data_IF_188261303410
#
_entry.id   IF_188261303410
#
_cell.length_a   1.000
_cell.length_b   1.000
_cell.length_c   1.000
_cell.angle_alpha   90.00
_cell.angle_beta   90.00
_cell.angle_gamma   90.00
#
_symmetry.space_group_name_H-M   'P 1'
#
loop_
_entity.id
_entity.type
_entity.pdbx_description
1 polymer ?
#
# COMPACT_ATOMS: atom_id res chain seq x y z
N UNK A 1 37.01 -37.08 -16.18
CA UNK A 1 36.43 -36.05 -14.84
C UNK A 1 35.57 -34.81 -15.09
N UNK A 2 35.62 -34.03 -16.30
CA UNK A 2 34.85 -33.51 -16.91
C UNK A 2 33.20 -34.20 -16.96
N UNK A 3 33.22 -35.40 -17.43
CA UNK A 3 31.56 -35.91 -17.83
C UNK A 3 30.82 -36.08 -16.49
N UNK A 4 31.88 -36.13 -15.40
CA UNK A 4 31.46 -36.34 -14.22
C UNK A 4 31.22 -35.53 -13.96
N UNK A 5 31.73 -34.58 -13.46
CA UNK A 5 31.00 -33.13 -13.14
C UNK A 5 29.90 -32.24 -13.98
N UNK A 6 29.88 -32.80 -14.96
CA UNK A 6 28.84 -32.31 -15.75
C UNK A 6 27.09 -33.26 -15.09
N UNK A 7 27.61 -34.57 -15.49
CA UNK A 7 26.29 -35.25 -14.50
C UNK A 7 25.75 -34.66 -13.26
N UNK A 8 26.79 -34.72 -12.33
CA UNK A 8 26.51 -34.33 -10.74
C UNK A 8 25.87 -32.69 -10.81
N UNK A 9 26.61 -32.01 -11.89
CA UNK A 9 25.65 -30.43 -11.88
C UNK A 9 24.14 -30.77 -12.80
N UNK A 10 24.37 -31.73 -13.54
CA UNK A 10 22.72 -31.96 -13.85
C UNK A 10 21.81 -32.38 -12.88
N UNK A 11 22.12 -33.05 -12.23
CA UNK A 11 21.57 -34.18 -11.25
C UNK A 11 20.80 -32.96 -10.28
N UNK A 12 21.98 -32.37 -9.36
CA UNK A 12 22.07 -31.21 -8.57
C UNK A 12 20.73 -30.09 -9.21
N UNK A 13 21.39 -29.70 -10.58
CA UNK A 13 19.85 -28.95 -11.29
C UNK A 13 18.34 -29.30 -11.04
N UNK A 14 18.11 -30.62 -11.63
CA UNK A 14 17.33 -31.62 -11.84
C UNK A 14 16.33 -31.54 -10.19
N UNK A 15 17.38 -31.51 -9.24
CA UNK A 15 16.93 -32.06 -7.91
C UNK A 15 16.40 -30.49 -7.58
N UNK A 16 16.90 -29.76 -7.46
CA UNK A 16 16.47 -27.83 -7.55
C UNK A 16 15.03 -27.28 -7.50
N UNK A 17 14.98 -28.31 -9.39
CA UNK A 17 13.72 -27.72 -10.22
C UNK A 17 12.43 -28.52 -9.37
N UNK A 18 12.62 -29.60 -8.78
CA UNK A 18 11.79 -30.55 -8.59
C UNK A 18 10.92 -30.11 -6.95
N UNK A 19 10.89 -28.45 -6.87
CA UNK A 19 10.64 -28.18 -5.45
C UNK A 19 8.98 -27.94 -5.91
N UNK A 20 8.24 -28.05 -5.83
CA UNK A 20 6.76 -27.48 -5.73
C UNK A 20 6.51 -26.62 -5.14
N UNK A 21 6.72 -25.33 -5.56
CA UNK A 21 6.13 -24.21 -4.54
C UNK A 21 4.62 -24.35 -4.58
N UNK A 22 4.21 -24.80 -3.42
CA UNK A 22 2.75 -24.91 -2.74
C UNK A 22 2.51 -23.08 -2.51
N UNK A 23 2.14 -22.88 -2.98
CA UNK A 23 1.12 -21.72 -2.82
C UNK A 23 0.54 -22.06 -2.02
N UNK A 24 0.90 -21.68 -0.25
CA UNK A 24 0.36 -21.55 0.72
C UNK A 24 -0.80 -20.51 0.11
N UNK A 25 -2.38 -21.06 0.20
CA UNK A 25 -3.31 -20.17 0.21
C UNK A 25 -3.39 -19.56 2.03
N UNK A 26 -3.90 -18.23 2.00
CA UNK A 26 -4.07 -17.62 3.33
C UNK A 26 -4.88 -18.34 4.04
N UNK A 27 -4.17 -19.09 5.19
CA UNK A 27 -5.17 -19.68 6.22
C UNK A 27 -6.36 -18.88 6.65
N UNK A 28 -7.97 -18.65 6.37
CA UNK A 28 -8.96 -18.26 6.97
C UNK A 28 -8.52 -17.81 8.39
N UNK A 29 -8.88 -16.56 8.70
CA UNK A 29 -9.03 -15.94 9.98
C UNK A 29 -9.68 -17.33 10.97
N UNK A 30 -9.17 -17.01 12.10
CA UNK A 30 -9.57 -18.27 12.98
C UNK A 30 -11.20 -17.81 13.34
N UNK A 31 -12.01 -18.39 13.38
CA UNK A 31 -13.49 -18.52 13.56
C UNK A 31 -14.15 -17.21 14.85
N UNK A 32 -12.48 -17.05 16.21
CA UNK A 32 -12.75 -16.65 17.22
C UNK A 32 -11.38 -16.33 17.31
N UNK A 33 -11.22 -14.95 16.96
CA UNK A 33 -9.48 -14.48 16.82
C UNK A 33 -8.99 -14.43 18.26
N UNK A 34 -10.18 -13.58 19.53
CA UNK A 34 -9.66 -12.62 20.78
C UNK A 34 -8.96 -11.96 20.21
N UNK A 35 -8.66 -11.33 21.71
CA UNK A 35 -7.50 -10.08 21.74
C UNK A 35 -6.92 -10.01 23.52
N UNK A 36 -6.11 -9.41 23.37
CA UNK A 36 -5.24 -9.25 25.02
C UNK A 36 -5.38 -7.72 25.66
N UNK A 37 -5.14 -7.22 26.74
CA UNK A 37 -4.89 -6.06 27.09
C UNK A 37 -3.98 -5.61 26.32
N UNK A 38 -2.84 -6.22 25.89
CA UNK A 38 -1.58 -5.91 25.00
C UNK A 38 -1.70 -5.48 24.20
N UNK A 39 -2.64 -5.81 23.04
CA UNK A 39 -3.13 -5.57 21.51
C UNK A 39 -3.91 -4.63 21.26
N UNK A 40 -4.70 -4.00 22.71
CA UNK A 40 -5.62 -3.08 22.79
C UNK A 40 -4.91 -1.26 23.24
N UNK A 41 -3.66 -2.00 24.15
CA UNK A 41 -2.97 -0.76 24.60
C UNK A 41 -1.48 -0.21 23.37
N UNK A 42 -1.65 -0.96 22.56
CA UNK A 42 -0.66 -1.14 21.55
C UNK A 42 -0.70 0.53 20.44
N UNK A 43 0.26 1.24 20.79
CA UNK A 43 0.59 2.44 20.27
C UNK A 43 1.67 2.06 18.74
N UNK A 44 1.17 3.02 18.00
CA UNK A 44 2.48 2.86 17.15
C UNK A 44 3.30 4.14 17.18
N UNK A 45 4.38 4.42 17.21
CA UNK A 45 5.19 5.36 17.84
C UNK A 45 5.04 6.40 16.51
N UNK A 46 4.05 7.09 16.97
CA UNK A 46 3.73 7.98 15.97
C UNK A 46 3.76 9.49 16.76
N UNK A 47 4.54 10.38 15.72
CA UNK A 47 4.53 11.82 16.36
C UNK A 47 3.12 12.38 15.89
N UNK A 48 1.62 12.07 17.18
CA UNK A 48 0.96 13.20 16.98
C UNK A 48 0.65 14.51 16.89
N UNK A 49 0.44 15.28 15.88
CA UNK A 49 0.30 17.01 16.19
C UNK A 49 -1.20 16.99 16.40
N UNK A 50 -1.72 18.16 17.08
CA UNK A 50 -2.84 18.88 16.65
C UNK A 50 -2.87 19.86 16.01
N UNK A 51 -4.19 20.55 15.26
CA UNK A 51 -3.68 21.81 14.44
C UNK A 51 -3.12 23.23 15.80
N UNK A 52 -3.49 23.48 16.72
CA UNK A 52 -3.11 23.92 17.81
C UNK A 52 -1.72 24.03 18.28
N UNK A 53 -1.24 22.20 18.01
CA UNK A 53 0.42 22.48 18.31
C UNK A 53 1.50 23.28 16.99
N UNK A 54 0.79 22.90 15.67
CA UNK A 54 1.11 23.42 15.00
C UNK A 54 1.28 24.70 15.00
N UNK A 55 -0.22 25.66 15.17
CA UNK A 55 0.04 26.77 15.04
C UNK A 55 1.00 27.85 16.20
N UNK A 56 1.25 27.24 17.20
CA UNK A 56 2.11 27.52 18.91
C UNK A 56 3.10 27.28 18.37
N UNK A 57 3.90 26.38 17.37
CA UNK A 57 5.58 25.82 17.03
C UNK A 57 5.74 26.72 16.12
N UNK A 58 4.51 27.59 15.06
CA UNK A 58 4.92 29.39 14.24
C UNK A 58 4.76 30.18 14.64
N UNK A 59 4.84 30.30 16.29
CA UNK A 59 4.21 32.12 16.80
C UNK A 59 5.87 32.55 16.67
N UNK A 60 5.40 33.86 15.90
CA UNK A 60 6.07 35.37 15.85
C UNK A 60 7.05 34.75 14.21
N UNK A 61 6.60 33.90 13.58
CA UNK A 61 7.44 33.57 12.20
C UNK A 61 6.49 34.55 11.60
N UNK A 62 7.13 35.39 11.03
CA UNK A 62 6.46 36.11 9.35
C UNK A 62 6.19 35.53 8.54
N UNK A 63 4.50 35.71 7.79
CA UNK A 63 4.16 34.99 6.61
C UNK A 63 5.11 34.37 6.21
N UNK A 64 4.45 33.07 5.42
CA UNK A 64 4.82 32.55 4.38
C UNK A 64 4.23 31.77 3.68
N UNK A 65 4.66 31.35 2.73
CA UNK A 65 4.24 29.96 1.71
C UNK A 65 4.06 28.87 2.30
N UNK A 66 2.94 28.17 2.34
CA UNK A 66 2.77 27.03 2.95
C UNK A 66 1.82 26.20 1.78
N UNK A 67 2.21 24.61 0.97
CA UNK A 67 1.37 23.56 0.73
C UNK A 67 0.44 22.55 0.93
N UNK A 68 -0.89 21.94 0.26
CA UNK A 68 -1.78 21.65 1.05
C UNK A 68 -1.70 20.68 -0.62
N UNK A 69 -1.89 19.09 -0.28
CA UNK A 69 -2.14 18.27 -1.19
C UNK A 69 -3.89 18.57 -1.20
N UNK A 70 -4.45 18.32 -2.48
CA UNK A 70 -6.02 17.80 -2.42
C UNK A 70 -7.01 17.00 -1.84
N UNK A 71 -6.44 15.96 -2.62
CA UNK A 71 -7.28 14.17 -2.68
C UNK A 71 -7.25 13.79 -0.92
N UNK A 72 -8.13 13.55 -0.36
CA UNK A 72 -8.30 13.22 0.77
C UNK A 72 -7.03 13.58 2.18
N UNK A 73 -7.09 15.22 1.48
CA UNK A 73 -6.39 16.26 2.92
C UNK A 73 -7.48 17.55 2.58
N UNK A 74 -7.87 17.56 1.82
CA UNK A 74 -8.79 18.94 2.17
C UNK A 74 -10.15 18.72 1.45
N UNK A 75 -10.25 17.54 0.47
CA UNK A 75 -11.39 17.15 -0.44
C UNK A 75 -11.78 15.81 -0.22
N UNK A 76 -12.31 15.48 0.60
CA UNK A 76 -12.85 13.87 0.52
C UNK A 76 -13.14 13.72 -1.29
N UNK A 77 -12.69 13.45 -1.69
CA UNK A 77 -12.19 13.48 -3.52
C UNK A 77 -12.97 11.95 -3.78
N UNK A 78 -12.90 11.13 -3.33
CA UNK A 78 -13.29 9.60 -3.14
C UNK A 78 -14.67 9.71 -4.18
N UNK A 79 -15.73 9.94 -3.63
CA UNK A 79 -16.51 9.93 -4.30
C UNK A 79 -16.82 10.41 -6.12
N UNK A 80 -16.16 11.13 -6.54
CA UNK A 80 -15.71 11.75 -7.92
C UNK A 80 -14.59 10.56 -8.64
N UNK A 81 -13.66 10.32 -7.82
CA UNK A 81 -13.20 8.79 -8.35
C UNK A 81 -13.84 7.66 -8.78
N UNK A 82 -14.48 7.51 -7.52
CA UNK A 82 -15.39 6.25 -7.71
C UNK A 82 -16.31 6.51 -9.13
N UNK A 83 -16.52 7.22 -9.32
CA UNK A 83 -17.82 7.64 -9.99
C UNK A 83 -17.02 7.52 -11.52
N UNK A 84 -15.77 8.01 -11.56
CA UNK A 84 -14.58 8.33 -12.54
C UNK A 84 -14.51 6.65 -13.18
N UNK A 85 -14.16 5.88 -12.09
CA UNK A 85 -13.78 4.38 -12.13
C UNK A 85 -14.91 3.51 -12.97
N UNK A 86 -15.97 3.80 -12.57
CA UNK A 86 -17.00 3.20 -13.15
C UNK A 86 -17.57 3.80 -14.18
N UNK A 87 -17.36 4.65 -14.86
CA UNK A 87 -17.66 5.24 -16.20
C UNK A 87 -16.99 5.34 -17.00
N UNK A 88 -15.45 5.50 -17.17
CA UNK A 88 -14.37 5.09 -17.79
C UNK A 88 -13.77 4.17 -17.97
N UNK A 89 -13.34 3.17 -17.20
CA UNK A 89 -12.55 2.44 -16.97
C UNK A 89 -13.14 1.37 -15.69
N UNK A 90 -14.11 0.37 -15.91
CA UNK A 90 -14.48 -0.34 -14.65
C UNK A 90 -13.53 -0.96 -14.37
N UNK A 91 -12.82 -1.94 -15.23
CA UNK A 91 -11.81 -2.82 -15.17
C UNK A 91 -10.74 -3.04 -15.12
N UNK A 92 -10.17 -1.62 -14.79
CA UNK A 92 -8.41 -1.06 -14.80
C UNK A 92 -8.68 0.41 -14.21
N UNK A 93 -7.14 1.09 -13.88
CA UNK A 93 -6.98 2.02 -13.47
C UNK A 93 -6.78 3.16 -14.87
N UNK A 94 -7.34 2.72 -15.85
CA UNK A 94 -7.23 3.62 -16.93
C UNK A 94 -7.87 4.96 -16.82
N UNK A 95 -8.97 5.11 -16.16
CA UNK A 95 -9.49 7.03 -15.92
C UNK A 95 -8.49 8.00 -15.30
N UNK A 96 -7.32 7.22 -14.56
CA UNK A 96 -6.57 8.74 -13.76
C UNK A 96 -5.33 8.58 -14.98
N UNK A 97 -5.41 7.98 -15.86
CA UNK A 97 -4.50 8.36 -17.04
C UNK A 97 -4.57 9.86 -18.21
N UNK A 98 -5.99 9.92 -18.14
CA UNK A 98 -7.50 10.23 -18.99
C UNK A 98 -6.77 12.09 -19.21
N UNK A 99 -6.19 12.71 -19.31
CA UNK A 99 -6.00 14.31 -18.97
C UNK A 99 -7.38 15.08 -19.59
N UNK A 100 -7.83 14.15 -20.29
CA UNK A 100 -9.05 15.19 -21.27
C UNK A 100 -10.76 14.45 -20.52
N UNK A 101 -10.27 13.80 -19.41
CA UNK A 101 -12.11 13.51 -19.00
C UNK A 101 -12.91 14.08 -18.41
N UNK A 102 -12.36 15.43 -18.05
CA UNK A 102 -12.93 16.86 -17.46
C UNK A 102 -12.89 18.03 -18.55
N UNK A 103 -12.87 17.90 -19.39
CA UNK A 103 -13.30 18.64 -20.73
C UNK A 103 -14.79 18.58 -21.09
N UNK A 104 -16.08 19.06 -20.34
CA UNK A 104 -17.06 19.17 -20.94
C UNK A 104 -17.33 20.44 -20.79
#
# INVERSE_FOLDING_TARGET
MRKITLALSAACLLFSLNSTVVARASAPTPLYTGTTAAILAEQAPIHWVSVAQIENSLMGRPPMAVGFDIDDTVLFSSPGFWRGKKTYSPDSEAYLKNRNSGKR
#
